data_IF_028787869646
#
_entry.id   IF_028787869646
#
_cell.length_a   1.000
_cell.length_b   1.000
_cell.length_c   1.000
_cell.angle_alpha   90.00
_cell.angle_beta   90.00
_cell.angle_gamma   90.00
#
_symmetry.space_group_name_H-M   'P 1'
#
loop_
_entity.id
_entity.type
_entity.pdbx_description
1 polymer ?
#
# COMPACT_ATOMS: atom_id res chain seq x y z
N UNK A 1 8.47 5.31 -5.43
CA UNK A 1 9.41 4.43 -5.39
C UNK A 1 10.12 3.77 -6.71
N UNK A 2 11.14 4.84 -6.91
CA UNK A 2 11.57 4.59 -8.31
C UNK A 2 12.30 3.24 -8.67
N UNK A 3 11.53 2.47 -9.24
CA UNK A 3 12.89 1.40 -9.71
C UNK A 3 13.78 1.66 -10.72
N UNK A 4 14.77 1.64 -10.25
CA UNK A 4 16.09 2.00 -10.91
C UNK A 4 16.76 0.38 -11.88
N UNK A 5 16.82 1.10 -13.08
CA UNK A 5 17.63 0.16 -13.91
C UNK A 5 19.11 0.38 -14.29
N UNK A 6 20.04 -0.34 -13.25
CA UNK A 6 21.30 -0.30 -13.83
C UNK A 6 21.93 -0.34 -15.41
N UNK A 7 22.78 0.92 -16.13
CA UNK A 7 23.50 0.34 -17.11
C UNK A 7 24.49 -0.20 -17.12
N UNK A 8 24.72 -2.04 -17.50
CA UNK A 8 26.40 -2.27 -17.12
C UNK A 8 27.18 -1.70 -18.32
N UNK A 9 27.83 -1.09 -18.29
CA UNK A 9 28.23 0.06 -19.43
C UNK A 9 29.78 -0.85 -19.51
N UNK A 10 30.02 -1.56 -21.16
CA UNK A 10 31.17 -1.84 -21.74
C UNK A 10 32.14 -0.50 -22.06
N UNK A 11 32.98 0.06 -21.21
CA UNK A 11 33.47 1.72 -21.00
C UNK A 11 34.75 0.30 -22.70
N UNK A 12 34.74 0.18 -23.38
CA UNK A 12 35.38 0.21 -24.90
C UNK A 12 35.60 1.90 -24.96
N UNK A 13 36.65 2.35 -24.55
CA UNK A 13 37.47 3.66 -24.92
C UNK A 13 37.27 4.76 -24.53
N UNK A 14 37.32 5.31 -23.11
CA UNK A 14 36.98 6.72 -22.53
C UNK A 14 38.40 7.31 -22.01
N UNK A 15 39.53 7.64 -22.49
CA UNK A 15 40.97 7.77 -21.88
C UNK A 15 40.68 9.33 -21.25
N UNK A 16 40.62 9.11 -20.36
CA UNK A 16 41.27 10.47 -19.48
C UNK A 16 40.61 10.80 -18.10
N UNK A 17 39.53 10.59 -18.56
CA UNK A 17 38.01 10.77 -17.15
C UNK A 17 37.95 9.98 -16.02
N UNK A 18 38.52 8.73 -16.51
CA UNK A 18 38.50 7.67 -15.53
C UNK A 18 39.75 7.31 -14.68
N UNK A 19 40.72 8.32 -15.23
CA UNK A 19 42.16 7.79 -14.47
C UNK A 19 41.86 8.13 -13.53
N UNK A 20 41.32 9.08 -12.52
CA UNK A 20 40.81 8.91 -11.38
C UNK A 20 39.93 8.72 -10.21
N UNK A 21 39.40 8.40 -10.98
CA UNK A 21 37.82 7.52 -10.92
C UNK A 21 38.20 6.42 -9.54
N UNK A 22 37.17 6.24 -8.79
CA UNK A 22 37.25 5.43 -7.47
C UNK A 22 35.97 4.66 -7.21
N UNK A 23 36.14 3.63 -6.88
CA UNK A 23 35.02 3.43 -6.39
C UNK A 23 33.96 3.70 -5.47
N UNK A 24 32.70 3.90 -5.01
CA UNK A 24 32.08 4.71 -4.33
C UNK A 24 31.47 3.81 -2.76
N UNK A 25 31.71 2.81 -2.97
CA UNK A 25 31.81 1.30 -1.97
C UNK A 25 33.02 1.51 -1.15
N UNK A 26 34.33 1.52 -2.08
CA UNK A 26 35.60 0.64 -1.25
C UNK A 26 36.58 1.71 -0.99
N UNK A 27 36.42 2.95 -2.40
CA UNK A 27 37.41 4.11 -2.31
C UNK A 27 39.01 3.76 -3.09
N UNK A 28 38.42 2.09 -3.74
CA UNK A 28 39.72 2.08 -4.65
C UNK A 28 39.53 2.66 -5.94
N UNK A 29 40.82 2.15 -6.90
CA UNK A 29 40.86 2.79 -8.19
C UNK A 29 40.28 1.28 -8.94
N UNK A 30 39.80 1.84 -10.29
CA UNK A 30 39.56 0.81 -11.12
C UNK A 30 40.77 0.21 -12.20
N UNK A 31 40.75 -0.82 -12.60
CA UNK A 31 41.70 -1.55 -13.70
C UNK A 31 41.25 -0.70 -14.72
N UNK A 32 42.31 -0.21 -15.64
CA UNK A 32 41.90 -0.20 -17.01
C UNK A 32 41.32 -0.87 -17.89
N UNK A 33 41.29 -2.11 -17.83
CA UNK A 33 40.41 -3.06 -18.54
C UNK A 33 39.30 -3.92 -17.48
N UNK A 34 38.80 -3.30 -16.45
CA UNK A 34 37.93 -3.32 -15.41
C UNK A 34 36.79 -3.65 -15.99
N UNK A 35 35.56 -3.99 -15.83
CA UNK A 35 34.08 -3.46 -16.12
C UNK A 35 33.56 -2.95 -14.57
N UNK A 36 32.76 -1.80 -15.07
CA UNK A 36 32.40 -0.63 -14.13
C UNK A 36 30.81 -0.56 -14.38
N UNK A 37 30.61 -0.23 -13.19
CA UNK A 37 29.10 -0.30 -12.61
C UNK A 37 28.80 1.21 -12.82
N UNK A 38 27.95 2.05 -13.56
CA UNK A 38 27.90 3.73 -13.32
C UNK A 38 26.17 3.49 -13.07
N UNK A 39 25.62 3.51 -11.55
CA UNK A 39 24.43 4.31 -11.64
C UNK A 39 24.50 5.67 -11.02
N UNK A 40 23.80 6.17 -11.78
CA UNK A 40 23.37 7.64 -11.41
C UNK A 40 24.59 8.50 -11.30
N UNK A 41 25.64 8.56 -11.92
CA UNK A 41 26.45 8.99 -11.62
C UNK A 41 27.90 8.38 -11.02
N UNK A 42 27.21 7.18 -10.37
CA UNK A 42 28.18 6.80 -9.09
C UNK A 42 28.91 5.22 -9.27
N UNK A 43 29.99 5.14 -9.26
CA UNK A 43 31.24 4.54 -10.21
C UNK A 43 31.35 3.17 -8.90
N UNK A 44 30.97 2.36 -9.45
CA UNK A 44 31.56 0.31 -8.63
C UNK A 44 32.13 -0.15 -9.21
N UNK A 45 32.93 -1.32 -8.54
CA UNK A 45 32.97 -2.28 -9.28
C UNK A 45 32.28 -3.18 -9.16
N UNK A 46 31.83 -4.63 -10.05
CA UNK A 46 30.85 -5.34 -10.30
C UNK A 46 30.32 -5.85 -8.94
N UNK A 47 31.85 -6.10 -7.93
CA UNK A 47 31.04 -7.13 -6.94
C UNK A 47 31.50 -5.69 -5.66
N UNK A 48 31.81 -4.53 -5.71
CA UNK A 48 31.28 -3.58 -5.13
C UNK A 48 29.54 -3.54 -5.06
N UNK A 49 28.90 -3.40 -6.20
CA UNK A 49 27.53 -3.10 -6.51
C UNK A 49 26.60 -4.33 -6.01
N UNK A 50 26.48 -4.40 -4.74
CA UNK A 50 25.97 -5.05 -3.95
C UNK A 50 24.43 -4.50 -2.55
N UNK A 51 23.61 -5.12 -3.01
CA UNK A 51 22.86 -5.07 -1.42
C UNK A 51 23.58 -4.39 -0.09
N UNK A 52 23.03 -3.48 0.58
CA UNK A 52 23.77 -3.02 1.84
C UNK A 52 23.29 -3.81 2.78
N UNK A 53 22.00 -4.64 2.76
CA UNK A 53 21.96 -5.97 3.33
C UNK A 53 22.29 -6.74 3.48
N UNK A 54 21.76 -7.56 2.56
CA UNK A 54 22.35 -9.35 2.13
C UNK A 54 23.32 -9.24 1.52
N UNK A 55 24.12 -8.30 1.06
CA UNK A 55 25.95 -8.49 0.28
C UNK A 55 25.44 -8.87 -1.03
N UNK A 56 24.48 -9.41 -1.64
CA UNK A 56 23.86 -10.36 -3.05
C UNK A 56 24.27 -9.42 -4.24
N UNK A 57 24.56 -9.37 -5.15
CA UNK A 57 24.29 -8.71 -6.32
C UNK A 57 22.75 -8.56 -6.84
N UNK A 58 22.12 -7.32 -7.29
CA UNK A 58 21.21 -6.91 -7.47
C UNK A 58 20.40 -7.95 -9.04
N UNK A 59 19.60 -8.82 -8.70
CA UNK A 59 18.75 -9.61 -9.72
C UNK A 59 18.53 -8.79 -10.89
N UNK A 60 19.33 -8.57 -12.50
CA UNK A 60 18.70 -7.79 -13.52
C UNK A 60 18.78 -6.17 -13.23
N UNK A 61 19.86 -6.10 -12.39
CA UNK A 61 19.83 -4.96 -11.98
C UNK A 61 19.27 -3.81 -11.35
N UNK A 62 18.38 -4.70 -10.89
CA UNK A 62 16.83 -4.01 -10.26
C UNK A 62 17.45 -3.88 -8.80
N UNK A 63 17.08 -2.26 -8.21
CA UNK A 63 17.10 -2.27 -6.71
C UNK A 63 16.35 -0.85 -6.37
N UNK A 64 16.40 -0.87 -5.11
CA UNK A 64 15.71 0.25 -4.50
C UNK A 64 16.42 0.80 -3.80
N UNK A 65 16.46 2.30 -3.58
CA UNK A 65 17.20 3.11 -3.11
C UNK A 65 16.58 3.58 -1.78
N UNK A 66 17.30 3.45 -0.63
CA UNK A 66 16.64 4.01 0.81
C UNK A 66 17.55 4.90 1.31
N UNK A 67 17.52 6.42 1.94
CA UNK A 67 18.55 7.03 1.95
C UNK A 67 20.08 6.77 1.88
N UNK A 68 20.44 7.29 0.90
CA UNK A 68 21.67 6.86 -0.06
C UNK A 68 22.26 5.46 -0.51
N UNK A 69 21.31 4.45 0.71
CA UNK A 69 21.72 3.20 0.54
C UNK A 69 21.45 2.18 -0.44
N UNK A 70 21.63 1.03 -1.05
CA UNK A 70 21.14 0.44 -2.54
C UNK A 70 20.84 -1.07 -2.12
N UNK A 71 19.19 -1.54 -2.28
CA UNK A 71 18.87 -2.67 -1.35
C UNK A 71 18.12 -3.59 -2.31
N UNK A 72 18.01 -5.15 -2.36
CA UNK A 72 17.47 -5.69 -3.15
C UNK A 72 15.67 -5.90 -2.46
N UNK A 73 14.94 -5.91 -4.21
CA UNK A 73 13.55 -6.16 -3.84
C UNK A 73 12.96 -6.61 -2.26
N UNK A 74 14.07 -8.02 -1.78
CA UNK A 74 13.95 -8.60 -0.90
C UNK A 74 14.01 -7.95 0.58
N UNK A 75 15.07 -7.47 0.69
CA UNK A 75 15.41 -6.74 2.12
C UNK A 75 15.09 -5.50 2.09
N UNK A 76 14.08 -4.85 0.83
CA UNK A 76 13.89 -3.89 1.23
C UNK A 76 12.25 -3.70 1.64
N UNK A 77 11.27 -4.54 0.75
CA UNK A 77 10.50 -4.95 1.51
C UNK A 77 10.44 -5.07 3.18
N UNK A 78 11.42 -6.49 3.13
CA UNK A 78 11.77 -6.64 4.93
C UNK A 78 11.74 -5.80 5.68
N UNK A 79 12.71 -4.60 5.44
CA UNK A 79 12.94 -3.27 5.93
C UNK A 79 12.06 -2.43 6.12
N UNK A 80 11.27 -2.17 5.28
CA UNK A 80 10.74 -0.64 4.90
C UNK A 80 9.26 -1.06 4.54
N UNK A 81 8.90 -2.07 3.54
CA UNK A 81 6.87 -2.17 3.98
C UNK A 81 6.15 -2.42 4.80
N UNK A 82 5.24 -1.55 4.89
CA UNK A 82 4.37 -1.12 5.82
C UNK A 82 3.48 -3.15 6.06
N UNK A 83 3.42 -3.62 7.24
CA UNK A 83 2.90 -4.87 7.49
C UNK A 83 1.33 -4.47 7.21
N UNK A 84 0.03 -5.27 6.83
CA UNK A 84 -1.18 -5.12 7.09
C UNK A 84 -1.39 -5.95 8.23
N UNK A 85 -2.38 -4.84 9.08
CA UNK A 85 -2.90 -5.05 10.52
C UNK A 85 -3.61 -6.27 10.25
N UNK A 86 -4.58 -6.98 9.35
CA UNK A 86 -5.30 -7.95 9.29
C UNK A 86 -4.30 -9.48 9.13
N UNK A 87 -3.81 -9.17 7.95
CA UNK A 87 -2.99 -10.66 7.16
C UNK A 87 -1.52 -10.83 8.09
N UNK A 88 -1.07 -9.60 8.42
CA UNK A 88 0.50 -9.41 8.83
C UNK A 88 1.13 -9.64 8.01
N UNK A 89 1.06 -9.64 6.61
CA UNK A 89 1.79 -9.50 5.41
C UNK A 89 2.17 -8.40 4.67
N UNK A 90 3.14 -7.87 4.30
CA UNK A 90 3.51 -6.97 3.77
C UNK A 90 2.83 -6.36 2.51
N UNK A 91 2.58 -5.11 2.34
CA UNK A 91 2.09 -4.34 1.99
C UNK A 91 2.52 -4.34 0.72
N UNK A 92 2.34 -4.41 -0.50
CA UNK A 92 2.77 -4.05 -1.90
C UNK A 92 1.72 -3.55 -2.44
N UNK A 93 2.18 -2.00 -3.25
CA UNK A 93 1.58 -0.85 -3.84
C UNK A 93 0.39 0.11 -2.91
N UNK A 94 -0.75 -0.05 -3.31
CA UNK A 94 -1.69 0.81 -2.45
C UNK A 94 -1.50 0.41 -0.96
N UNK A 95 -1.58 1.09 -0.38
CA UNK A 95 -1.52 0.84 1.21
C UNK A 95 -2.48 2.29 1.90
N UNK A 96 -4.03 1.50 2.79
CA UNK A 96 -4.93 2.02 3.36
C UNK A 96 -3.89 2.41 4.60
N UNK A 97 -3.63 3.89 4.83
CA UNK A 97 -3.38 4.05 6.42
C UNK A 97 -4.91 4.62 7.28
N UNK A 98 -5.38 3.44 8.42
CA UNK A 98 -6.43 3.88 9.06
C UNK A 98 -6.54 3.22 10.57
N UNK A 99 -6.94 3.61 11.37
CA UNK A 99 -6.95 3.13 12.97
C UNK A 99 -5.35 2.54 13.18
N UNK A 100 -4.98 3.72 13.38
CA UNK A 100 -3.50 3.24 13.67
C UNK A 100 -2.33 2.39 13.16
N UNK A 101 -3.14 1.57 11.78
CA UNK A 101 -2.35 0.61 11.71
C UNK A 101 -2.52 0.81 9.04
N UNK A 102 -1.88 -0.32 8.95
CA UNK A 102 -1.64 -0.25 7.62
C UNK A 102 -2.38 -0.97 7.34
N UNK A 103 -3.11 -1.19 5.56
CA UNK A 103 -4.26 -2.08 5.10
C UNK A 103 -3.43 -2.68 3.80
N UNK A 104 -4.28 -3.58 3.41
CA UNK A 104 -4.48 -4.29 2.08
C UNK A 104 -5.73 -3.41 1.45
N UNK A 105 -5.70 -2.66 0.58
CA UNK A 105 -7.68 -2.21 0.39
C UNK A 105 -8.42 -3.53 0.30
N UNK A 106 -8.15 -4.85 0.25
CA UNK A 106 -8.95 -5.55 0.06
C UNK A 106 -9.16 -6.41 1.84
N UNK A 107 -7.97 -6.02 2.59
CA UNK A 107 -8.04 -6.22 4.30
C UNK A 107 -8.64 -5.12 4.74
N UNK A 108 -9.01 -3.93 4.69
CA UNK A 108 -9.51 -3.35 5.13
C UNK A 108 -10.79 -3.25 5.20
N UNK A 109 -11.64 -4.05 6.12
CA UNK A 109 -13.29 -4.32 5.66
C UNK A 109 -13.66 -3.75 6.89
N UNK A 110 -15.39 -3.64 6.42
CA UNK A 110 -16.65 -3.68 7.44
C UNK A 110 -16.29 -5.01 8.59
N UNK A 111 -15.92 -4.29 10.27
CA UNK A 111 -16.20 -5.83 11.01
C UNK A 111 -17.34 -6.17 11.16
N UNK A 112 -18.64 -5.73 10.69
CA UNK A 112 -20.01 -6.06 10.83
C UNK A 112 -20.15 -6.71 9.34
N UNK A 113 -20.10 -6.57 8.10
CA UNK A 113 -20.92 -7.06 7.21
C UNK A 113 -19.33 -7.40 5.81
N UNK A 114 -17.94 -7.20 6.41
CA UNK A 114 -17.21 -7.86 5.82
C UNK A 114 -17.00 -7.23 4.28
N UNK A 115 -17.68 -5.87 3.97
CA UNK A 115 -17.37 -5.07 2.65
C UNK A 115 -16.45 -4.21 3.00
N UNK A 116 -15.54 -4.64 1.50
CA UNK A 116 -14.12 -3.58 1.66
C UNK A 116 -14.56 -2.52 1.90
N UNK A 117 -13.66 -1.41 2.66
CA UNK A 117 -13.82 0.23 2.64
C UNK A 117 -13.06 0.64 1.86
N UNK A 118 -12.40 0.07 1.48
CA UNK A 118 -11.21 1.41 0.87
C UNK A 118 -11.56 2.11 -0.38
N UNK A 119 -13.15 1.94 -1.08
CA UNK A 119 -13.46 3.06 -1.55
C UNK A 119 -14.71 3.60 -1.44
N UNK A 120 -15.80 2.93 -0.22
CA UNK A 120 -16.80 3.01 0.02
C UNK A 120 -16.58 4.19 0.93
N UNK A 121 -15.15 3.93 1.57
CA UNK A 121 -15.19 4.86 3.23
C UNK A 121 -15.47 3.74 4.42
N UNK A 122 -15.28 4.61 5.67
CA UNK A 122 -15.66 3.87 6.77
C UNK A 122 -15.80 5.06 7.92
N UNK A 123 -16.55 4.56 8.59
CA UNK A 123 -16.80 5.17 10.30
C UNK A 123 -16.61 4.83 11.46
N UNK A 124 -15.50 5.23 11.96
CA UNK A 124 -14.69 4.37 13.24
C UNK A 124 -16.07 4.68 14.48
N UNK A 125 -16.18 3.42 15.05
CA UNK A 125 -17.19 3.30 15.80
C UNK A 125 -16.62 2.41 16.96
N UNK A 126 -17.06 3.03 18.21
CA UNK A 126 -15.96 1.90 19.83
C UNK A 126 -14.61 1.65 18.92
N UNK A 127 -13.97 1.83 18.60
CA UNK A 127 -12.78 1.22 17.62
C UNK A 127 -12.79 0.43 16.90
N UNK A 128 -13.73 0.33 16.11
CA UNK A 128 -14.32 -0.38 15.64
C UNK A 128 -14.42 0.32 14.04
N UNK A 129 -14.03 -0.25 12.46
CA UNK A 129 -14.08 0.35 11.27
C UNK A 129 -15.56 0.15 10.66
N UNK A 130 -16.17 0.81 10.34
CA UNK A 130 -17.60 0.05 9.96
C UNK A 130 -17.50 1.05 8.45
N UNK A 131 -18.62 0.35 7.42
CA UNK A 131 -19.17 1.10 6.57
C UNK A 131 -20.25 1.95 7.24
N UNK A 132 -20.54 2.86 6.48
CA UNK A 132 -21.56 3.79 6.96
C UNK A 132 -23.16 3.25 7.12
N UNK A 133 -23.71 1.94 6.11
CA UNK A 133 -24.88 1.41 6.70
C UNK A 133 -24.85 0.88 7.82
N UNK A 134 -23.59 -0.19 8.05
CA UNK A 134 -23.49 -0.95 9.47
C UNK A 134 -23.50 0.01 10.84
N UNK A 135 -22.71 1.20 10.61
CA UNK A 135 -22.83 2.15 11.50
C UNK A 135 -23.85 2.81 11.68
N UNK A 136 -24.94 2.90 10.67
CA UNK A 136 -26.27 3.34 11.29
C UNK A 136 -27.18 2.50 11.53
N UNK A 137 -27.17 1.21 11.38
CA UNK A 137 -27.98 0.02 11.99
C UNK A 137 -27.35 -0.02 13.58
N UNK A 138 -26.34 0.10 13.85
CA UNK A 138 -25.94 0.29 15.71
C UNK A 138 -26.53 1.19 16.04
N UNK A 139 -26.56 2.91 15.35
CA UNK A 139 -27.26 3.81 16.23
C UNK A 139 -28.19 3.65 16.58
N UNK A 140 -28.88 2.89 15.35
CA UNK A 140 -30.54 3.22 15.08
C UNK A 140 -30.70 2.25 16.43
N UNK A 141 -30.58 0.85 16.64
CA UNK A 141 -30.14 -0.38 17.84
C UNK A 141 -30.17 0.58 18.94
N UNK A 142 -29.01 1.39 19.60
CA UNK A 142 -29.39 2.20 20.47
C UNK A 142 -29.80 3.10 20.50
N UNK A 143 -30.90 3.70 19.81
CA UNK A 143 -31.61 4.36 20.11
C UNK A 143 -33.30 3.90 20.04
N UNK A 144 -33.16 2.53 19.83
CA UNK A 144 -34.43 2.03 19.81
C UNK A 144 -35.26 2.62 18.53
N UNK A 145 -34.48 3.03 17.18
CA UNK A 145 -34.99 3.45 16.02
C UNK A 145 -34.65 2.38 15.06
N UNK A 146 -35.51 2.50 13.95
CA UNK A 146 -35.36 1.84 12.52
C UNK A 146 -34.29 2.33 11.45
N UNK A 147 -33.81 1.18 10.28
CA UNK A 147 -33.29 1.90 9.38
C UNK A 147 -33.94 1.69 8.22
N UNK A 148 -34.30 2.22 7.36
CA UNK A 148 -34.42 2.33 6.01
C UNK A 148 -34.03 1.30 5.46
N UNK A 149 -34.57 0.02 4.79
CA UNK A 149 -34.14 -0.60 3.65
C UNK A 149 -33.65 -0.34 2.64
N UNK A 150 -33.81 0.96 1.70
CA UNK A 150 -33.77 1.56 0.69
C UNK A 150 -32.84 2.03 0.74
N UNK A 151 -32.60 3.08 1.81
CA UNK A 151 -31.58 4.42 1.98
C UNK A 151 -30.48 3.90 2.65
N UNK A 152 -30.65 3.18 3.79
CA UNK A 152 -29.78 2.50 5.11
C UNK A 152 -29.42 4.13 5.96
N UNK A 153 -30.44 4.87 6.56
CA UNK A 153 -30.66 6.03 7.36
C UNK A 153 -31.17 5.57 7.84
N UNK A 154 -31.21 6.34 8.95
CA UNK A 154 -32.01 6.62 10.43
C UNK A 154 -33.50 6.50 10.26
N UNK A 155 -34.71 6.18 10.13
CA UNK A 155 -36.09 6.68 10.24
C UNK A 155 -36.36 7.36 11.62
N UNK A 156 -36.62 8.77 11.07
CA UNK A 156 -36.79 9.56 12.42
C UNK A 156 -38.47 9.90 13.02
N UNK A 157 -39.20 9.57 12.22
CA UNK A 157 -40.79 9.39 12.09
C UNK A 157 -41.04 8.23 12.16
N UNK A 158 -42.28 7.48 12.23
CA UNK A 158 -42.84 6.25 12.45
C UNK A 158 -42.65 5.80 11.19
N UNK A 159 -41.74 4.41 11.49
CA UNK A 159 -41.44 3.53 10.40
C UNK A 159 -42.63 2.72 9.35
N UNK A 160 -42.75 2.82 7.74
CA UNK A 160 -43.52 2.21 7.76
C UNK A 160 -43.00 0.20 7.51
N UNK A 161 -43.35 -0.49 8.81
CA UNK A 161 -43.21 -1.84 8.06
C UNK A 161 -44.00 -2.74 7.28
N UNK A 162 -43.20 -3.45 6.24
CA UNK A 162 -43.65 -4.48 5.61
C UNK A 162 -43.01 -5.61 5.71
N UNK A 163 -43.70 -6.87 5.22
CA UNK A 163 -43.03 -7.97 5.33
C UNK A 163 -41.23 -7.88 6.42
N UNK A 164 -41.47 -7.82 7.71
CA UNK A 164 -40.30 -7.31 8.61
C UNK A 164 -39.60 -6.50 8.11
N UNK A 165 -39.20 -5.90 6.98
CA UNK A 165 -38.58 -4.53 6.66
C UNK A 165 -39.01 -2.98 7.22
N UNK A 166 -38.29 -2.06 7.31
CA UNK A 166 -38.51 -0.90 7.45
C UNK A 166 -37.87 -0.01 6.57
N UNK A 167 -39.25 1.35 6.23
CA UNK A 167 -38.82 1.65 5.11
C UNK A 167 -39.55 3.48 5.58
N UNK A 168 -38.69 4.44 4.80
CA UNK A 168 -38.89 5.81 5.18
C UNK A 168 -40.60 5.95 4.27
N UNK A 169 -42.24 6.40 4.89
CA UNK A 169 -42.87 6.01 4.20
C UNK A 169 -42.51 6.90 2.61
N UNK A 170 -41.72 7.72 2.36
CA UNK A 170 -41.67 8.08 1.00
C UNK A 170 -40.76 6.86 0.33
N UNK A 171 -39.96 5.90 0.40
CA UNK A 171 -39.35 5.18 0.23
C UNK A 171 -39.92 4.24 0.12
N UNK A 172 -40.89 3.66 0.10
CA UNK A 172 -41.97 2.95 0.03
C UNK A 172 -43.00 3.20 -0.92
N UNK A 173 -42.85 2.04 -2.29
CA UNK A 173 -43.62 2.21 -3.40
C UNK A 173 -44.30 0.91 -3.77
N UNK A 174 -45.62 0.77 -3.74
CA UNK A 174 -46.63 -0.56 -3.10
C UNK A 174 -46.70 -1.26 -4.84
N UNK A 175 -46.53 -2.07 -5.09
CA UNK A 175 -46.40 -2.90 -6.12
C UNK A 175 -48.12 -3.14 -6.29
N UNK A 176 -48.99 -2.86 -5.77
CA UNK A 176 -50.62 -2.77 -5.97
C UNK A 176 -50.99 -1.84 -6.13
N UNK A 177 -50.28 -0.54 -5.93
CA UNK A 177 -51.09 1.06 -5.70
C UNK A 177 -50.64 1.67 -6.78
N UNK A 178 -49.22 1.37 -7.63
CA UNK A 178 -48.55 2.16 -8.44
C UNK A 178 -49.41 2.14 -9.69
#
# INVERSE_FOLDING_TARGET
>A
VYKHSCCCLYCSNMSDALANAVCERCQARFDPAERIVNSNGELYHESCFVCAQCFRQFPEGLFYEFEGRKYCEHDFQMLFAPCCGECGEFITGRVIKAMNNNWHPECFRCELCDVTLADLGFVKNAGRHLCRPCHNREKAKGLGKYICQKCHLIIDEQPLMFRNDSYHPDHFNCTHCG
#
